data_IF_722132445058
#
_entry.id   IF_722132445058
#
_cell.length_a   1.000
_cell.length_b   1.000
_cell.length_c   1.000
_cell.angle_alpha   90.00
_cell.angle_beta   90.00
_cell.angle_gamma   90.00
#
_symmetry.space_group_name_H-M   'P 1'
#
loop_
_entity.id
_entity.type
_entity.pdbx_description
1 polymer ?
#
# COMPACT_ATOMS: atom_id res chain seq x y z
N UNK A 1 -19.32 0.53 -69.31
CA UNK A 1 -18.04 0.77 -68.61
C UNK A 1 -17.89 1.90 -67.86
N UNK A 2 -18.42 2.98 -67.98
CA UNK A 2 -18.36 3.78 -67.03
C UNK A 2 -19.14 3.84 -65.76
N UNK A 3 -19.97 3.25 -65.88
CA UNK A 3 -21.27 2.91 -64.63
C UNK A 3 -20.19 1.87 -63.74
N UNK A 4 -19.19 1.21 -64.07
CA UNK A 4 -18.55 0.04 -63.48
C UNK A 4 -17.66 0.61 -62.44
N UNK A 5 -16.86 2.00 -63.08
CA UNK A 5 -15.77 2.17 -62.73
C UNK A 5 -16.12 3.19 -61.41
N UNK A 6 -17.77 4.30 -61.43
CA UNK A 6 -17.98 4.81 -60.41
C UNK A 6 -18.46 4.17 -58.86
N UNK A 7 -19.01 2.83 -59.15
CA UNK A 7 -19.24 1.82 -58.30
C UNK A 7 -17.91 1.21 -57.47
N UNK A 8 -17.01 0.79 -57.72
CA UNK A 8 -15.64 0.59 -57.70
C UNK A 8 -15.01 1.69 -56.65
N UNK A 9 -15.22 3.07 -57.41
CA UNK A 9 -14.59 3.99 -56.68
C UNK A 9 -15.13 4.68 -55.70
N UNK A 10 -16.74 4.43 -55.31
CA UNK A 10 -17.43 4.54 -53.95
C UNK A 10 -16.89 3.54 -52.95
N UNK A 11 -17.24 2.01 -53.27
CA UNK A 11 -16.57 1.29 -52.34
C UNK A 11 -15.19 1.31 -52.13
N UNK A 12 -14.70 1.85 -52.41
CA UNK A 12 -13.11 2.19 -52.22
C UNK A 12 -12.62 3.25 -51.62
N UNK A 13 -13.93 4.35 -51.41
CA UNK A 13 -13.95 5.48 -50.24
C UNK A 13 -14.23 5.47 -49.48
N UNK A 14 -15.42 4.59 -49.78
CA UNK A 14 -16.17 4.08 -47.92
C UNK A 14 -15.73 3.05 -47.11
N UNK A 15 -14.73 2.58 -47.86
CA UNK A 15 -13.53 1.77 -47.03
C UNK A 15 -12.54 2.31 -46.61
N UNK A 16 -12.40 3.39 -46.91
CA UNK A 16 -11.26 4.35 -46.02
C UNK A 16 -11.65 5.04 -44.97
N UNK A 17 -12.91 5.47 -44.92
CA UNK A 17 -13.39 6.17 -44.10
C UNK A 17 -14.10 5.25 -42.61
N UNK A 18 -13.89 3.58 -43.14
CA UNK A 18 -13.80 2.92 -41.34
C UNK A 18 -12.91 2.17 -41.44
N UNK A 19 -11.75 2.63 -41.82
CA UNK A 19 -10.28 2.26 -41.46
C UNK A 19 -9.32 3.71 -40.10
N UNK A 20 -10.50 4.54 -40.12
CA UNK A 20 -10.04 6.08 -39.31
C UNK A 20 -10.51 6.25 -38.21
N UNK A 21 -11.06 5.13 -37.62
CA UNK A 21 -11.91 5.25 -36.17
C UNK A 21 -11.45 3.93 -35.14
N UNK A 22 -10.37 3.44 -35.51
CA UNK A 22 -9.42 2.87 -34.21
C UNK A 22 -8.96 3.93 -33.39
N UNK A 23 -9.24 5.06 -32.92
CA UNK A 23 -8.30 6.12 -32.20
C UNK A 23 -7.66 5.29 -30.76
N UNK A 24 -6.70 4.52 -30.90
CA UNK A 24 -5.86 4.44 -29.71
C UNK A 24 -6.59 5.29 -28.22
N UNK A 25 -7.43 4.75 -27.94
CA UNK A 25 -7.83 4.79 -26.14
C UNK A 25 -6.89 3.85 -25.71
N UNK A 26 -5.50 3.65 -25.81
CA UNK A 26 -4.67 3.04 -25.19
C UNK A 26 -3.62 4.60 -24.74
N UNK A 27 -4.59 5.35 -23.51
CA UNK A 27 -3.71 7.05 -23.41
C UNK A 27 -3.68 6.99 -22.02
N UNK A 28 -3.42 7.04 -21.30
CA UNK A 28 -2.70 7.77 -20.12
C UNK A 28 -3.29 7.08 -18.71
N UNK A 29 -3.39 6.33 -18.40
CA UNK A 29 -2.64 5.64 -17.29
C UNK A 29 -1.23 6.01 -16.56
N UNK A 30 0.14 6.05 -17.62
CA UNK A 30 1.15 6.46 -17.05
C UNK A 30 1.20 7.88 -17.36
N UNK A 31 0.69 8.96 -17.93
CA UNK A 31 0.83 9.72 -17.80
C UNK A 31 -0.07 11.06 -17.07
N UNK A 32 -1.31 9.92 -16.69
CA UNK A 32 -1.98 10.95 -15.05
C UNK A 32 -0.78 10.37 -13.77
N UNK A 33 -0.45 9.35 -14.20
CA UNK A 33 0.43 9.20 -12.40
C UNK A 33 1.65 10.71 -12.25
N UNK A 34 2.09 10.77 -13.76
CA UNK A 34 3.40 11.86 -13.34
C UNK A 34 2.60 13.58 -13.06
N UNK A 35 1.93 13.51 -13.53
CA UNK A 35 1.25 15.39 -13.40
C UNK A 35 1.19 15.09 -11.58
N UNK A 36 0.30 14.33 -11.17
CA UNK A 36 0.21 14.37 -9.68
C UNK A 36 1.88 14.94 -8.73
N UNK A 37 2.68 14.49 -9.24
CA UNK A 37 3.97 14.62 -8.67
C UNK A 37 4.16 16.60 -9.10
N UNK A 38 4.18 16.47 -10.12
CA UNK A 38 5.14 17.89 -10.91
C UNK A 38 4.30 19.28 -11.12
N UNK A 39 2.80 19.15 -11.00
CA UNK A 39 2.22 20.02 -11.14
C UNK A 39 0.82 20.08 -10.59
N UNK A 40 1.04 21.63 -9.60
CA UNK A 40 -0.34 21.89 -8.87
C UNK A 40 -1.69 21.10 -9.77
N UNK A 41 -2.94 20.76 -9.10
CA UNK A 41 -3.83 20.53 -9.19
C UNK A 41 -4.89 20.82 -9.55
N UNK A 42 -5.85 21.31 -10.11
CA UNK A 42 -7.09 22.43 -9.96
C UNK A 42 -8.27 21.62 -8.87
N UNK A 43 -8.68 22.47 -8.24
CA UNK A 43 -9.45 21.85 -6.97
C UNK A 43 -10.83 21.11 -7.59
N UNK A 44 -11.32 20.46 -7.60
CA UNK A 44 -12.99 20.00 -7.68
C UNK A 44 -13.81 20.67 -6.37
N UNK A 45 -14.68 22.02 -7.21
CA UNK A 45 -15.35 22.88 -6.30
C UNK A 45 -16.54 21.98 -5.24
N UNK A 46 -16.91 21.14 -5.42
CA UNK A 46 -18.02 20.88 -5.11
C UNK A 46 -17.26 19.02 -3.96
N UNK A 47 -16.10 18.59 -4.61
CA UNK A 47 -15.54 17.74 -3.61
C UNK A 47 -14.51 17.84 -3.37
N UNK A 48 -13.65 18.51 -2.85
CA UNK A 48 -12.17 19.29 -2.48
C UNK A 48 -11.69 18.04 -1.56
N UNK A 49 -10.32 17.63 -2.36
CA UNK A 49 -9.63 16.87 -1.66
C UNK A 49 -9.38 17.66 0.76
N UNK A 50 -9.60 16.20 1.44
CA UNK A 50 -9.58 16.80 2.65
C UNK A 50 -8.27 16.44 3.34
N UNK A 51 -8.89 16.49 4.79
CA UNK A 51 -8.52 15.70 6.19
C UNK A 51 -9.14 15.42 6.94
N UNK A 52 -9.55 14.40 7.78
CA UNK A 52 -10.75 14.16 8.52
C UNK A 52 -9.52 13.11 9.88
N UNK A 53 -9.80 14.07 11.17
CA UNK A 53 -9.56 13.26 12.07
C UNK A 53 -9.93 12.19 12.54
N UNK A 54 -9.49 10.74 12.47
CA UNK A 54 -10.25 9.29 12.64
C UNK A 54 -9.55 8.70 14.03
N UNK A 55 -10.57 8.16 14.44
CA UNK A 55 -10.88 7.42 16.02
C UNK A 55 -11.29 5.99 15.65
N UNK A 56 -10.18 5.71 15.31
CA UNK A 56 -10.26 3.66 15.18
C UNK A 56 -10.93 2.71 15.94
N UNK A 57 -11.71 2.12 16.68
CA UNK A 57 -11.45 1.16 17.26
C UNK A 57 -10.72 -0.12 17.00
N UNK A 58 -10.49 -0.80 18.31
CA UNK A 58 -9.64 -2.15 18.09
C UNK A 58 -9.85 -2.91 19.25
N UNK A 59 -10.44 -3.67 19.56
CA UNK A 59 -9.98 -4.60 20.67
C UNK A 59 -10.77 -3.54 21.56
N UNK A 60 -12.31 -2.60 21.49
CA UNK A 60 -12.63 -1.89 22.47
C UNK A 60 -11.72 -0.48 23.06
N UNK A 61 -10.23 -0.59 22.38
CA UNK A 61 -9.27 0.44 22.49
C UNK A 61 -9.31 1.36 21.39
N UNK A 62 -9.62 2.80 21.05
CA UNK A 62 -9.58 3.79 20.51
C UNK A 62 -8.05 4.06 20.11
N UNK A 63 -7.42 3.77 18.66
CA UNK A 63 -6.68 4.67 17.50
C UNK A 63 -6.73 5.52 16.90
N UNK A 64 -5.97 6.82 17.31
CA UNK A 64 -5.72 7.83 16.50
C UNK A 64 -5.06 7.53 15.27
N UNK A 65 -5.64 8.39 14.14
CA UNK A 65 -5.19 8.79 12.97
C UNK A 65 -6.02 9.99 12.26
N UNK A 66 -5.51 9.70 11.13
CA UNK A 66 -6.13 10.72 10.15
C UNK A 66 -6.49 10.39 8.60
N UNK A 67 -7.36 10.56 7.76
CA UNK A 67 -7.50 10.54 6.72
C UNK A 67 -7.56 11.44 6.04
N UNK A 68 -6.43 11.56 4.55
CA UNK A 68 -6.29 12.44 3.83
C UNK A 68 -7.16 11.85 2.69
N UNK A 69 -8.61 12.51 2.12
CA UNK A 69 -9.74 12.16 1.23
C UNK A 69 -9.05 12.84 -0.26
N UNK A 70 -9.72 12.21 -1.44
CA UNK A 70 -8.95 12.39 -2.28
C UNK A 70 -10.08 13.31 -2.86
N UNK A 71 -10.06 14.19 -4.11
CA UNK A 71 -10.25 15.11 -4.72
C UNK A 71 -11.21 14.71 -5.73
N UNK A 72 -12.34 15.33 -5.46
CA UNK A 72 -13.43 14.59 -6.53
C UNK A 72 -14.58 13.84 -5.77
N UNK A 73 -16.17 13.60 -6.39
CA UNK A 73 -17.03 12.74 -6.30
C UNK A 73 -16.70 11.44 -5.42
N UNK A 74 -15.95 11.08 -6.12
CA UNK A 74 -15.40 9.40 -5.64
C UNK A 74 -16.52 8.62 -5.88
N UNK A 75 -17.15 7.02 -5.30
CA UNK A 75 -16.16 6.52 -4.20
C UNK A 75 -14.19 6.48 -4.43
N UNK A 76 -13.76 6.67 -3.56
CA UNK A 76 -12.07 6.26 -4.30
C UNK A 76 -11.54 5.42 -3.82
N UNK A 77 -10.12 4.34 -4.65
CA UNK A 77 -9.91 3.56 -4.22
C UNK A 77 -8.79 3.88 -2.85
N UNK A 78 -8.86 3.01 -2.11
CA UNK A 78 -8.31 3.58 -0.87
C UNK A 78 -6.82 3.05 0.31
N UNK A 79 -5.94 3.38 0.17
CA UNK A 79 -4.47 3.13 0.77
C UNK A 79 -4.73 3.22 2.46
N UNK A 80 -4.12 1.99 2.92
CA UNK A 80 -3.98 2.02 4.00
C UNK A 80 -2.25 2.31 5.02
N UNK A 81 -2.11 3.18 5.01
CA UNK A 81 -0.21 3.54 5.18
C UNK A 81 0.14 3.40 6.73
N UNK A 82 0.89 2.52 6.79
CA UNK A 82 1.41 1.35 8.18
C UNK A 82 2.58 1.88 8.51
N UNK A 83 2.75 2.38 9.31
CA UNK A 83 3.78 2.85 10.12
C UNK A 83 5.12 2.16 10.34
N UNK A 84 6.70 1.95 10.46
CA UNK A 84 7.37 1.57 11.29
C UNK A 84 7.37 1.61 12.83
N UNK A 85 8.46 0.95 13.19
CA UNK A 85 9.18 1.59 14.58
C UNK A 85 10.34 2.36 14.79
N UNK A 86 10.17 3.46 15.20
CA UNK A 86 8.48 3.60 16.09
C UNK A 86 7.05 4.42 16.11
N UNK A 87 7.94 4.27 14.38
CA UNK A 87 6.67 5.51 13.85
C UNK A 87 6.79 7.17 13.63
N UNK A 88 7.92 7.56 13.43
CA UNK A 88 8.82 8.69 13.27
C UNK A 88 8.61 9.14 11.98
N UNK A 89 9.00 8.39 10.95
CA UNK A 89 8.93 8.39 9.67
C UNK A 89 7.37 7.95 9.12
N UNK A 90 6.69 8.87 9.09
CA UNK A 90 5.40 8.74 8.91
C UNK A 90 4.95 8.66 7.39
N UNK A 91 6.21 8.59 6.52
CA UNK A 91 6.14 9.36 4.90
C UNK A 91 5.03 9.78 4.43
N UNK A 92 4.80 10.92 4.99
CA UNK A 92 3.39 11.65 4.67
C UNK A 92 3.65 12.54 3.37
N UNK A 93 5.10 12.28 2.81
CA UNK A 93 5.25 13.18 0.94
C UNK A 93 4.47 11.75 0.44
N UNK A 94 4.92 10.59 0.63
CA UNK A 94 4.07 9.60 0.22
C UNK A 94 2.58 9.68 0.09
N UNK A 95 1.90 9.85 1.37
CA UNK A 95 0.43 10.05 1.46
C UNK A 95 0.01 10.98 1.25
N UNK A 96 0.30 12.00 0.73
CA UNK A 96 0.45 13.35 -0.22
C UNK A 96 0.19 13.33 -1.70
N UNK A 97 1.32 12.63 -2.46
CA UNK A 97 1.43 12.22 -3.53
C UNK A 97 0.24 11.36 -3.81
N UNK A 98 -0.14 10.13 -3.11
CA UNK A 98 -0.71 8.79 -3.63
C UNK A 98 -2.35 9.64 -3.12
N UNK A 99 -2.43 10.78 -2.34
CA UNK A 99 -3.95 11.27 -2.47
C UNK A 99 -4.01 12.02 -4.19
N UNK A 100 -2.98 12.77 -4.29
CA UNK A 100 -2.78 13.32 -5.53
C UNK A 100 -3.20 12.44 -6.79
N UNK A 101 -3.11 11.26 -6.10
CA UNK A 101 -2.89 10.57 -7.77
C UNK A 101 -4.66 10.13 -7.69
N UNK A 102 -5.21 10.37 -6.50
CA UNK A 102 -7.06 10.29 -6.62
C UNK A 102 -7.39 9.36 -5.61
N UNK A 103 -6.33 8.65 -4.59
CA UNK A 103 -6.61 7.44 -3.97
C UNK A 103 -6.78 8.59 -2.57
N UNK A 104 -7.82 7.71 -1.33
CA UNK A 104 -8.11 7.97 0.14
C UNK A 104 -6.80 7.60 0.28
N UNK A 105 -5.97 7.79 1.05
CA UNK A 105 -4.94 7.68 2.50
C UNK A 105 -5.19 7.84 3.92
N UNK A 106 -5.30 6.68 4.08
CA UNK A 106 -5.94 6.20 5.99
C UNK A 106 -4.64 6.56 6.45
N UNK A 107 -4.43 7.00 7.35
CA UNK A 107 -2.99 6.94 8.51
C UNK A 107 -3.58 6.65 9.87
N UNK A 108 -2.90 6.03 10.90
CA UNK A 108 -3.37 6.00 12.28
C UNK A 108 -1.82 5.47 13.15
N UNK A 109 -2.19 5.48 14.22
CA UNK A 109 -0.97 4.91 15.03
C UNK A 109 -1.30 3.85 16.13
N UNK A 110 -1.10 2.94 15.63
CA UNK A 110 -1.74 1.23 16.24
C UNK A 110 -1.29 1.17 17.45
N UNK A 111 -2.43 0.70 18.54
CA UNK A 111 -2.52 1.04 19.70
C UNK A 111 -1.21 0.58 20.63
N UNK A 112 -1.20 1.86 21.47
CA UNK A 112 -0.10 1.83 22.66
C UNK A 112 1.09 2.47 21.75
N UNK A 113 0.85 3.60 20.68
CA UNK A 113 1.97 4.36 20.15
C UNK A 113 0.80 5.48 19.81
N UNK A 114 2.22 6.72 19.85
CA UNK A 114 1.78 8.15 19.35
C UNK A 114 -0.05 8.32 20.02
N UNK A 115 0.03 8.23 21.62
CA UNK A 115 -1.21 8.11 22.09
C UNK A 115 -2.72 7.76 21.88
N UNK A 116 -2.57 6.74 21.38
CA UNK A 116 -3.44 5.52 20.94
C UNK A 116 -3.14 4.81 22.12
N UNK A 117 -4.78 4.74 22.42
CA UNK A 117 -4.76 3.38 23.77
C UNK A 117 -4.46 2.26 23.97
N UNK A 118 -3.67 1.64 24.65
CA UNK A 118 -3.85 0.32 25.42
C UNK A 118 -2.06 0.26 25.00
N UNK A 119 -1.87 -1.23 24.75
CA UNK A 119 -0.15 -1.55 24.72
C UNK A 119 -0.12 -2.01 23.40
N UNK A 120 0.86 -1.43 22.91
CA UNK A 120 1.60 -1.91 21.83
C UNK A 120 2.69 -3.36 22.04
N UNK A 121 2.12 -4.07 20.52
CA UNK A 121 2.84 -5.69 20.53
C UNK A 121 2.60 -6.08 18.74
N UNK A 122 3.16 -6.62 18.52
CA UNK A 122 3.29 -6.93 16.76
C UNK A 122 2.10 -7.53 16.28
N UNK A 123 1.61 -8.38 17.13
CA UNK A 123 0.29 -9.50 17.12
C UNK A 123 -0.85 -8.24 17.40
N UNK A 124 -0.99 -7.24 17.91
CA UNK A 124 -1.62 -6.16 18.07
C UNK A 124 -1.38 -5.04 17.14
N UNK A 125 -0.56 -4.53 16.46
CA UNK A 125 -0.64 -3.90 14.86
C UNK A 125 -0.94 -4.28 13.81
N UNK A 126 -0.73 -6.04 13.57
CA UNK A 126 -1.72 -6.90 12.87
C UNK A 126 -2.96 -6.91 12.84
N UNK A 127 -3.76 -6.82 14.23
CA UNK A 127 -5.33 -6.70 14.33
C UNK A 127 -5.69 -5.39 14.11
N UNK A 128 -4.98 -4.47 14.40
CA UNK A 128 -5.21 -2.98 14.27
C UNK A 128 -5.12 -2.48 12.87
N UNK A 129 -4.14 -3.13 12.06
CA UNK A 129 -4.47 -2.74 10.88
C UNK A 129 -5.70 -3.64 10.19
N UNK A 130 -6.40 -4.79 10.33
CA UNK A 130 -7.44 -5.39 10.12
C UNK A 130 -9.02 -4.10 10.84
N UNK A 131 -8.53 -4.05 11.96
CA UNK A 131 -9.61 -3.04 12.28
C UNK A 131 -9.78 -1.45 11.69
N UNK A 132 -8.84 -1.45 10.92
CA UNK A 132 -8.80 -0.38 10.16
C UNK A 132 -9.40 -0.40 9.10
N UNK A 133 -9.68 -1.55 7.99
CA UNK A 133 -10.51 -2.06 7.44
C UNK A 133 -11.80 -2.42 7.66
N UNK A 134 -12.27 -2.30 8.63
CA UNK A 134 -13.38 -2.71 8.96
C UNK A 134 -14.44 -1.47 9.54
N UNK A 135 -13.08 -0.55 9.93
CA UNK A 135 -13.64 0.85 10.00
C UNK A 135 -14.17 1.41 8.33
N UNK A 136 -13.43 1.06 7.45
CA UNK A 136 -13.23 1.60 6.27
C UNK A 136 -14.53 1.12 5.51
N UNK A 137 -14.50 -0.44 6.02
CA UNK A 137 -15.82 -1.05 4.93
C UNK A 137 -17.50 -0.79 5.79
N UNK A 138 -17.42 -0.19 6.89
CA UNK A 138 -18.03 0.29 7.37
C UNK A 138 -18.98 1.53 6.94
N UNK A 139 -20.74 0.94 6.50
CA UNK A 139 -21.20 1.99 5.73
C UNK A 139 -21.13 3.53 5.49
N UNK A 140 -21.20 3.87 7.11
CA UNK A 140 -21.31 5.40 7.34
C UNK A 140 -19.54 6.16 7.32
N UNK A 141 -18.77 5.24 7.57
CA UNK A 141 -16.83 5.45 7.27
C UNK A 141 -17.23 5.66 5.84
N UNK A 142 -17.44 4.67 5.14
CA UNK A 142 -17.24 4.36 3.76
C UNK A 142 -17.80 5.98 2.64
N UNK A 143 -18.89 5.93 3.26
CA UNK A 143 -19.84 7.22 2.59
C UNK A 143 -19.13 8.75 3.37
N UNK A 144 -19.02 8.81 3.96
CA UNK A 144 -18.17 10.50 4.81
C UNK A 144 -16.81 10.34 4.24
N UNK A 145 -15.90 9.11 4.02
CA UNK A 145 -14.46 9.08 3.87
C UNK A 145 -14.47 8.99 1.81
N UNK A 146 -16.10 8.95 1.39
CA UNK A 146 -16.02 8.71 -0.51
C UNK A 146 -15.06 7.35 -0.36
N UNK A 147 -14.94 6.24 0.31
CA UNK A 147 -14.15 5.05 -0.03
C UNK A 147 -14.65 3.98 -0.90
N UNK A 148 -14.17 3.44 -1.92
CA UNK A 148 -14.20 2.68 -2.62
C UNK A 148 -14.22 1.03 -1.74
N UNK A 149 -15.06 0.41 -0.75
CA UNK A 149 -14.83 -0.47 -0.56
C UNK A 149 -14.39 -2.21 -0.83
N UNK A 150 -14.45 -2.04 -2.58
CA UNK A 150 -14.18 -2.87 -3.16
C UNK A 150 -12.77 -2.74 -3.50
N UNK A 151 -11.76 -1.59 -3.24
CA UNK A 151 -10.67 -0.96 -3.60
C UNK A 151 -9.57 -0.48 -2.58
N UNK A 152 -9.13 -1.71 -1.64
CA UNK A 152 -8.78 -1.25 -0.69
C UNK A 152 -7.31 -2.29 -0.57
N UNK A 153 -6.20 -0.99 -0.41
CA UNK A 153 -4.84 -1.42 -0.05
C UNK A 153 -4.08 -1.21 1.11
N UNK A 154 -3.10 -2.06 1.47
CA UNK A 154 -2.41 -1.81 2.52
C UNK A 154 -0.97 -0.98 1.87
N UNK A 155 -0.09 -0.61 2.28
CA UNK A 155 1.06 0.15 1.86
C UNK A 155 2.01 0.21 3.09
N UNK A 156 3.35 -0.25 3.57
CA UNK A 156 3.76 -0.09 4.66
C UNK A 156 5.37 -0.13 4.68
N UNK A 157 6.06 0.52 6.03
CA UNK A 157 7.29 0.81 5.57
C UNK A 157 7.69 0.07 7.06
N UNK A 158 8.79 -0.89 6.69
CA UNK A 158 9.54 -1.55 7.71
C UNK A 158 8.85 -2.38 8.79
N UNK A 159 8.56 -2.26 9.68
CA UNK A 159 7.70 -3.11 10.46
C UNK A 159 6.09 -2.99 9.83
N UNK A 160 5.72 -1.67 9.80
CA UNK A 160 4.42 -1.88 8.80
C UNK A 160 4.50 -2.20 7.63
N UNK A 161 5.50 -2.86 6.59
CA UNK A 161 5.66 -3.62 5.51
C UNK A 161 5.50 -5.42 6.04
N UNK A 162 6.09 -5.59 7.21
CA UNK A 162 5.79 -7.08 7.62
C UNK A 162 3.94 -7.08 8.19
N UNK A 163 3.63 -6.25 8.77
CA UNK A 163 2.43 -5.81 8.86
C UNK A 163 1.26 -5.74 8.19
N UNK A 164 1.65 -5.00 6.79
CA UNK A 164 0.81 -4.81 5.43
C UNK A 164 0.72 -6.70 5.15
N UNK A 165 1.90 -7.27 5.12
CA UNK A 165 2.12 -8.24 4.68
C UNK A 165 1.55 -9.34 5.10
N UNK A 166 1.46 -9.57 6.91
CA UNK A 166 0.86 -10.54 7.65
C UNK A 166 -0.51 -10.46 7.83
N UNK A 167 -1.21 -9.15 7.64
CA UNK A 167 -2.80 -8.48 7.46
C UNK A 167 -2.99 -8.47 6.23
N UNK A 168 -2.41 -8.24 5.31
CA UNK A 168 -3.19 -8.04 4.26
C UNK A 168 -2.78 -9.61 3.36
N UNK A 169 -2.79 -10.59 3.26
CA UNK A 169 -2.61 -11.78 3.13
C UNK A 169 -3.86 -12.73 3.83
N UNK A 170 -4.64 -12.19 5.39
CA UNK A 170 -5.24 -12.63 5.56
C UNK A 170 -6.66 -12.48 5.50
N UNK A 171 -6.62 -10.30 5.15
CA UNK A 171 -8.09 -10.34 5.14
C UNK A 171 -8.41 -9.88 3.64
N UNK A 172 -9.52 -10.82 2.57
CA UNK A 172 -9.92 -10.85 1.57
C UNK A 172 -10.45 -9.59 1.01
N UNK A 173 -11.09 -8.51 2.14
CA UNK A 173 -11.00 -7.04 1.41
C UNK A 173 -10.06 -6.47 0.60
N UNK A 174 -8.68 -6.69 1.21
CA UNK A 174 -7.63 -6.36 0.98
C UNK A 174 -7.02 -6.39 -0.38
N UNK A 175 -7.16 -6.09 -1.61
CA UNK A 175 -6.71 -6.04 -2.82
C UNK A 175 -5.27 -6.21 -3.16
N UNK A 176 -4.55 -5.35 -3.20
CA UNK A 176 -3.06 -4.92 -3.13
C UNK A 176 -2.64 -4.98 -2.01
N UNK A 177 -1.22 -5.13 -1.66
CA UNK A 177 -0.26 -4.92 -0.73
C UNK A 177 1.02 -4.34 -1.49
N UNK A 178 1.64 -3.08 -0.66
CA UNK A 178 3.00 -2.81 -0.75
C UNK A 178 3.76 -2.69 0.39
N UNK A 179 4.96 -3.54 0.61
CA UNK A 179 5.88 -3.77 0.95
C UNK A 179 6.95 -2.50 0.93
N UNK A 180 7.25 -1.66 1.92
CA UNK A 180 8.90 -1.08 1.75
C UNK A 180 9.67 -1.51 2.80
N UNK A 181 11.04 -1.90 2.63
CA UNK A 181 11.87 -2.13 3.52
C UNK A 181 11.44 -3.52 4.74
N UNK A 182 10.69 -4.17 4.20
CA UNK A 182 10.03 -5.36 5.12
C UNK A 182 10.97 -5.90 5.78
N UNK A 183 10.46 -5.58 7.63
CA UNK A 183 10.52 -6.17 8.33
C UNK A 183 10.38 -7.78 8.44
N UNK A 184 10.72 -8.71 8.77
CA UNK A 184 10.58 -10.21 9.14
C UNK A 184 11.49 -10.92 9.88
N UNK A 185 10.06 -10.91 11.05
CA UNK A 185 10.24 -11.18 12.15
C UNK A 185 11.06 -12.76 12.47
N UNK A 186 10.27 -13.81 11.34
CA UNK A 186 10.40 -14.66 11.43
C UNK A 186 12.20 -15.33 10.74
N UNK A 187 12.83 -14.03 10.04
CA UNK A 187 13.77 -14.47 9.21
C UNK A 187 14.99 -13.45 10.04
N UNK A 188 14.29 -12.57 11.08
CA UNK A 188 15.17 -12.16 11.78
C UNK A 188 15.77 -12.52 13.10
N UNK A 189 14.85 -13.40 13.60
CA UNK A 189 15.01 -14.45 15.04
C UNK A 189 15.31 -15.40 14.72
N UNK A 190 15.46 -16.21 13.68
CA UNK A 190 15.77 -17.28 13.34
C UNK A 190 17.62 -17.70 13.08
N UNK A 191 18.22 -18.90 13.31
CA UNK A 191 19.64 -19.10 12.78
C UNK A 191 20.76 -19.08 13.53
N UNK A 192 21.83 -18.73 12.89
CA UNK A 192 22.74 -17.84 13.28
C UNK A 192 22.17 -16.14 13.44
N UNK A 193 22.97 -15.94 14.68
CA UNK A 193 23.19 -14.66 14.58
C UNK A 193 21.45 -14.12 16.00
N UNK A 194 20.71 -15.13 15.67
CA UNK A 194 19.02 -14.75 16.22
C UNK A 194 19.34 -14.02 17.72
N UNK A 195 19.76 -14.90 18.33
CA UNK A 195 20.36 -14.29 19.70
C UNK A 195 20.95 -12.47 19.94
N UNK A 196 21.72 -12.01 19.34
CA UNK A 196 22.29 -11.16 18.94
C UNK A 196 20.90 -10.32 18.54
N UNK A 197 20.18 -10.42 17.68
CA UNK A 197 19.46 -9.76 17.14
C UNK A 197 18.14 -9.66 18.02
N UNK A 198 17.64 -10.52 18.82
CA UNK A 198 16.73 -10.28 20.07
C UNK A 198 17.42 -9.43 21.10
N UNK A 199 18.51 -9.35 21.43
CA UNK A 199 19.12 -8.92 22.39
C UNK A 199 19.21 -7.05 21.74
N UNK A 200 19.70 -6.95 20.44
CA UNK A 200 19.98 -5.58 19.55
C UNK A 200 18.40 -4.82 19.62
N UNK A 201 16.91 -5.86 19.14
CA UNK A 201 15.94 -5.30 19.51
C UNK A 201 15.20 -5.11 20.91
N UNK A 202 15.76 -5.71 21.79
CA UNK A 202 15.38 -5.26 22.79
C UNK A 202 15.50 -4.56 23.56
N UNK A 203 17.00 -3.89 23.25
CA UNK A 203 17.49 -2.67 23.25
C UNK A 203 17.21 -1.44 22.55
N UNK A 204 17.04 -1.47 21.10
CA UNK A 204 16.30 -0.79 20.81
C UNK A 204 14.95 -0.40 20.99
N UNK A 205 14.07 -1.37 21.60
CA UNK A 205 12.89 -0.97 22.36
C UNK A 205 12.87 0.00 23.69
N UNK A 206 13.58 -0.13 24.22
CA UNK A 206 14.37 0.42 25.53
C UNK A 206 14.42 1.97 24.89
N UNK A 207 14.67 2.28 24.12
CA UNK A 207 14.88 3.73 23.90
C UNK A 207 13.77 4.78 22.80
N UNK A 208 12.95 3.62 22.97
CA UNK A 208 11.41 4.24 22.80
C UNK A 208 10.36 4.70 23.52
N UNK A 209 10.65 6.04 24.07
CA UNK A 209 9.59 6.51 24.69
C UNK A 209 8.17 6.56 24.08
N UNK A 210 8.20 7.18 22.81
CA UNK A 210 6.88 6.48 22.36
C UNK A 210 5.49 5.61 22.05
N UNK A 211 6.07 4.53 22.94
CA UNK A 211 5.70 3.07 22.67
C UNK A 211 5.13 2.52 24.48
N UNK A 212 3.96 2.60 24.52
CA UNK A 212 3.36 2.24 25.63
C UNK A 212 4.25 0.71 25.52
N UNK A 213 5.06 -0.30 25.64
CA UNK A 213 5.73 -1.63 25.55
C UNK A 213 6.51 -1.65 26.84
N UNK A 214 6.06 -3.39 27.07
CA UNK A 214 7.33 -4.32 27.22
C UNK A 214 8.18 -4.84 26.94
N UNK A 215 9.27 -4.49 26.96
CA UNK A 215 9.94 -5.56 25.63
C UNK A 215 10.20 -6.59 25.81
N UNK A 216 10.38 -7.10 26.86
CA UNK A 216 10.41 -8.47 27.36
C UNK A 216 9.09 -9.22 26.50
N UNK A 217 7.99 -8.44 27.30
CA UNK A 217 6.80 -9.54 26.85
C UNK A 217 6.41 -8.80 25.14
N UNK A 218 6.57 -7.58 24.64
CA UNK A 218 6.71 -7.87 22.84
C UNK A 218 7.80 -9.38 21.99
N UNK A 219 8.98 -9.24 22.78
CA UNK A 219 9.57 -10.33 22.72
C UNK A 219 8.93 -11.52 22.49
N UNK A 220 8.72 -11.91 23.35
CA UNK A 220 7.88 -13.06 23.65
C UNK A 220 6.55 -13.55 23.05
N UNK A 221 6.24 -12.85 23.32
CA UNK A 221 4.74 -13.00 22.11
C UNK A 221 5.16 -12.87 21.10
N UNK A 222 6.05 -12.44 20.31
CA UNK A 222 6.84 -12.50 19.12
C UNK A 222 7.44 -14.05 18.77
N UNK A 223 8.02 -14.75 19.62
CA UNK A 223 8.76 -16.15 19.40
C UNK A 223 7.79 -17.09 20.07
N UNK A 224 6.67 -16.74 20.83
CA UNK A 224 5.67 -17.73 20.62
C UNK A 224 4.56 -17.73 19.15
N UNK A 225 4.76 -17.06 18.74
CA UNK A 225 4.41 -17.18 17.10
C UNK A 225 5.09 -16.95 15.68
N UNK A 226 6.64 -17.28 16.23
CA UNK A 226 7.13 -17.02 15.46
C UNK A 226 6.73 -17.56 14.10
N UNK A 227 6.73 -18.76 13.99
CA UNK A 227 6.74 -19.52 12.51
C UNK A 227 5.33 -19.10 11.74
N UNK A 228 4.07 -18.75 12.77
CA UNK A 228 2.89 -18.05 11.76
C UNK A 228 3.43 -15.93 11.21
N UNK A 229 5.01 -15.94 11.74
CA UNK A 229 4.90 -14.51 10.93
C UNK A 229 6.20 -15.00 9.82
N UNK A 230 6.36 -16.19 9.28
CA UNK A 230 6.65 -16.49 8.30
C UNK A 230 6.18 -15.75 6.86
N UNK A 231 6.47 -14.37 6.74
CA UNK A 231 6.68 -13.94 5.69
C UNK A 231 6.53 -14.67 3.94
N UNK A 232 7.60 -14.76 3.96
CA UNK A 232 8.19 -15.00 2.49
C UNK A 232 7.44 -16.48 2.66
N UNK A 233 7.18 -17.40 2.88
CA UNK A 233 6.06 -18.62 2.65
C UNK A 233 5.29 -18.28 2.50
N UNK A 234 4.40 -17.52 3.16
CA UNK A 234 2.31 -16.98 3.53
C UNK A 234 2.72 -16.10 1.68
N UNK A 235 3.77 -15.44 1.45
CA UNK A 235 3.54 -14.88 0.08
C UNK A 235 3.99 -15.72 -1.05
N UNK A 236 4.78 -16.79 -0.81
CA UNK A 236 4.68 -17.81 -2.18
C UNK A 236 3.38 -18.71 -2.24
N UNK A 237 2.63 -18.78 -0.69
CA UNK A 237 1.20 -19.35 -1.60
C UNK A 237 0.28 -18.33 -1.67
N UNK A 238 -0.01 -17.15 -1.80
CA UNK A 238 -0.62 -16.20 -1.86
C UNK A 238 -1.11 -16.05 -3.98
N UNK A 239 -1.57 -15.73 -4.21
CA UNK A 239 -2.58 -15.16 -5.49
C UNK A 239 -3.18 -13.27 -5.39
N UNK A 240 -2.32 -13.04 -4.19
CA UNK A 240 -2.78 -11.29 -4.03
C UNK A 240 -1.45 -10.51 -4.77
N UNK A 241 -2.11 -9.31 -5.53
CA UNK A 241 -1.21 -8.49 -5.97
C UNK A 241 -0.07 -8.22 -4.71
N UNK A 242 1.18 -8.25 -4.59
CA UNK A 242 2.27 -7.98 -4.00
C UNK A 242 3.52 -7.06 -4.57
N UNK A 243 3.46 -5.79 -4.13
CA UNK A 243 4.86 -4.91 -4.49
C UNK A 243 5.99 -5.19 -3.13
N UNK A 244 6.90 -5.64 -3.39
CA UNK A 244 7.96 -5.67 -2.22
C UNK A 244 9.11 -4.65 -2.67
N UNK A 245 9.50 -3.72 -2.23
CA UNK A 245 10.77 -2.76 -2.84
C UNK A 245 11.64 -2.92 -1.11
N UNK A 246 12.84 -3.10 -1.53
CA UNK A 246 13.58 -3.07 -0.53
C UNK A 246 14.91 -2.37 -0.58
N UNK A 247 15.82 -1.74 0.16
CA UNK A 247 17.07 -1.33 -0.01
C UNK A 247 17.91 -2.37 0.12
N UNK A 248 18.93 -2.12 -0.22
CA UNK A 248 20.42 -3.18 -0.28
C UNK A 248 20.89 -3.76 0.48
N UNK A 249 20.33 -3.13 2.14
CA UNK A 249 20.92 -3.41 3.19
C UNK A 249 19.97 -4.30 3.73
N UNK A 250 18.58 -4.58 3.39
CA UNK A 250 17.50 -5.90 4.19
C UNK A 250 17.87 -7.24 3.58
N UNK A 251 18.22 -7.57 4.48
CA UNK A 251 17.95 -9.06 4.41
C UNK A 251 17.01 -9.91 3.80
N UNK A 252 15.65 -9.54 3.70
CA UNK A 252 14.91 -10.66 2.77
C UNK A 252 15.11 -11.48 1.70
N UNK A 253 14.75 -12.17 1.25
CA UNK A 253 14.22 -12.83 0.31
C UNK A 253 13.54 -13.28 -0.48
N UNK A 254 13.12 -12.05 -1.31
CA UNK A 254 11.70 -12.17 -2.15
C UNK A 254 12.20 -12.34 -3.55
N UNK A 255 13.35 -11.85 -4.07
CA UNK A 255 13.53 -12.48 -5.13
C UNK A 255 13.62 -13.78 -5.66
N UNK A 256 13.59 -14.26 -4.90
CA UNK A 256 13.51 -15.78 -6.06
C UNK A 256 11.72 -15.99 -6.16
N UNK A 257 10.50 -15.29 -5.80
CA UNK A 257 9.80 -15.20 -6.35
C UNK A 257 9.16 -14.38 -7.81
N UNK A 258 10.58 -13.85 -8.28
CA UNK A 258 10.85 -12.88 -9.44
C UNK A 258 10.66 -14.13 -10.70
N UNK A 259 10.24 -14.03 -12.25
CA UNK A 259 8.76 -13.14 -12.23
C UNK A 259 7.92 -14.13 -12.02
N UNK A 260 6.94 -13.37 -11.23
CA UNK A 260 5.58 -14.26 -10.43
C UNK A 260 4.15 -13.42 -11.12
N UNK A 261 3.23 -13.72 -11.78
CA UNK A 261 1.83 -13.40 -11.77
C UNK A 261 1.56 -12.61 -10.46
N UNK A 262 1.57 -11.29 -10.54
CA UNK A 262 0.68 -10.53 -9.62
C UNK A 262 1.76 -10.10 -8.05
N UNK A 263 2.69 -10.40 -8.49
CA UNK A 263 3.68 -10.08 -7.28
C UNK A 263 5.22 -9.49 -8.32
N UNK A 264 5.97 -8.41 -7.77
CA UNK A 264 6.76 -8.13 -8.12
C UNK A 264 7.83 -7.41 -6.78
N UNK A 265 9.25 -7.19 -7.30
CA UNK A 265 10.34 -7.26 -6.48
C UNK A 265 11.66 -6.74 -6.33
N UNK A 266 11.85 -5.96 -5.97
CA UNK A 266 12.81 -4.29 -6.59
C UNK A 266 13.77 -4.41 -4.83
N UNK A 267 14.91 -4.39 -5.45
CA UNK A 267 16.00 -3.74 -4.69
C UNK A 267 16.54 -2.43 -5.42
N UNK A 268 16.92 -1.32 -4.28
CA UNK A 268 17.62 -0.64 -4.88
C UNK A 268 18.41 -0.33 -3.60
N UNK A 269 19.65 0.47 -4.71
CA UNK A 269 20.55 1.39 -3.64
C UNK A 269 19.88 2.61 -2.52
N UNK A 270 19.79 2.48 -1.81
CA UNK A 270 19.06 3.67 -1.00
C UNK A 270 19.43 3.11 0.68
N UNK A 271 19.18 4.22 1.42
CA UNK A 271 19.28 3.94 2.68
C UNK A 271 17.59 3.41 3.12
N UNK A 272 17.71 2.70 4.24
CA UNK A 272 16.25 2.37 5.08
C UNK A 272 14.93 3.42 4.83
N UNK A 273 15.18 4.75 4.58
CA UNK A 273 13.94 6.35 4.68
C UNK A 273 13.68 5.95 3.13
N UNK A 274 14.69 5.41 2.14
CA UNK A 274 14.52 5.46 0.78
C UNK A 274 15.06 6.88 0.28
N UNK A 275 15.76 7.93 1.32
CA UNK A 275 16.11 9.73 1.27
C UNK A 275 16.58 10.17 -0.19
N UNK A 276 16.81 8.92 -1.02
CA UNK A 276 17.49 9.79 -2.51
C UNK A 276 16.82 9.00 -3.45
N UNK A 277 15.20 8.29 -3.20
CA UNK A 277 14.36 7.56 -3.93
C UNK A 277 13.31 8.13 -4.06
N UNK A 278 12.94 9.13 -3.11
CA UNK A 278 10.99 9.43 -2.44
C UNK A 278 10.67 9.60 -3.78
N UNK A 279 10.89 10.29 -5.00
CA UNK A 279 10.17 10.52 -6.22
C UNK A 279 9.78 8.84 -6.82
N UNK A 280 10.99 8.06 -7.15
CA UNK A 280 10.94 6.86 -7.77
C UNK A 280 10.09 5.66 -6.80
N UNK A 281 10.21 6.07 -6.08
CA UNK A 281 8.95 5.39 -4.77
C UNK A 281 7.65 5.56 -4.96
N UNK A 282 7.41 7.08 -4.87
CA UNK A 282 5.81 7.03 -5.10
C UNK A 282 5.28 6.55 -6.26
N UNK A 283 6.09 7.07 -7.72
CA UNK A 283 5.87 6.59 -8.60
C UNK A 283 5.48 5.40 -9.00
N UNK A 284 6.32 4.44 -8.27
CA UNK A 284 6.52 2.63 -8.26
C UNK A 284 5.50 2.37 -7.78
N UNK A 285 4.96 2.81 -6.33
CA UNK A 285 3.54 2.22 -5.79
C UNK A 285 2.75 2.83 -6.47
N UNK A 286 2.15 4.12 -6.97
CA UNK A 286 1.18 4.49 -7.71
C UNK A 286 0.83 3.85 -8.80
N UNK A 287 1.55 3.23 -9.58
CA UNK A 287 1.97 2.60 -10.66
C UNK A 287 1.07 1.07 -10.72
N UNK A 288 1.82 0.66 -9.48
CA UNK A 288 1.37 -0.68 -8.89
C UNK A 288 -0.06 -0.42 -8.52
N UNK A 289 -0.11 0.53 -7.64
CA UNK A 289 -2.25 0.13 -7.03
C UNK A 289 -3.07 0.62 -8.72
N UNK A 290 -2.50 1.67 -9.48
CA UNK A 290 -3.32 1.51 -10.99
C UNK A 290 -3.28 0.34 -11.50
N UNK A 291 -2.19 -0.22 -12.03
CA UNK A 291 -2.36 -2.13 -12.22
C UNK A 291 -3.13 -2.97 -11.79
N UNK A 292 -3.31 -2.56 -10.32
CA UNK A 292 -3.90 -3.65 -9.62
C UNK A 292 -5.05 -3.46 -8.79
N UNK A 293 -5.44 -2.01 -9.16
CA UNK A 293 -6.94 -2.15 -8.26
C UNK A 293 -7.74 -1.56 -9.28
N UNK A 294 -7.13 -0.82 -10.56
CA UNK A 294 -7.99 -0.26 -11.56
C UNK A 294 -8.33 -0.10 -12.88
N UNK A 295 -6.83 -1.37 -13.28
CA UNK A 295 -6.87 -1.52 -14.57
C UNK A 295 -7.56 -3.10 -14.26
N UNK A 296 -8.69 -3.43 -14.63
CA UNK A 296 -9.60 -4.63 -14.67
C UNK A 296 -9.22 -5.62 -16.12
N UNK A 297 -8.40 -5.29 -17.05
CA UNK A 297 -8.29 -5.91 -17.93
C UNK A 297 -7.35 -6.52 -18.36
N UNK A 298 -6.01 -6.89 -17.52
CA UNK A 298 -5.31 -7.60 -17.68
C UNK A 298 -4.83 -8.89 -16.73
N UNK A 299 -5.87 -9.10 -16.19
CA UNK A 299 -5.98 -10.74 -15.40
C UNK A 299 -7.15 -11.42 -15.67
N UNK A 300 -6.61 -12.33 -17.37
CA UNK A 300 -7.08 -13.08 -17.81
C UNK A 300 -5.85 -14.35 -18.05
#
# INVERSE_FOLDING_TARGET
>A
MKILYSIILFCLVSMIFLASCKSDNKINSKKRSIEYIQNDLKPDEFFPAGQVELQIQSDGLTMYGFAYTADGKGPHPTVILLHGLPGNERSLDLAQNIRRAGYNVIYFNYRGTWGSKGTFGFQNAINDAISAVDYLTDSINAEKLRVDTSKIAFAGHSMGAGIALLAGLKDPRVKSIVGISVFNPFTLLQGEGAEGNLIGLKEYLLTLGMLNCNPNKFLDDILAKLDSYDIETQVSRSNKAILVIDEHQNNTNFSKFNPRQNFDYKMWNTDHAFTNRRIALTKEIVNWLDDTMLNKEKVK
#
